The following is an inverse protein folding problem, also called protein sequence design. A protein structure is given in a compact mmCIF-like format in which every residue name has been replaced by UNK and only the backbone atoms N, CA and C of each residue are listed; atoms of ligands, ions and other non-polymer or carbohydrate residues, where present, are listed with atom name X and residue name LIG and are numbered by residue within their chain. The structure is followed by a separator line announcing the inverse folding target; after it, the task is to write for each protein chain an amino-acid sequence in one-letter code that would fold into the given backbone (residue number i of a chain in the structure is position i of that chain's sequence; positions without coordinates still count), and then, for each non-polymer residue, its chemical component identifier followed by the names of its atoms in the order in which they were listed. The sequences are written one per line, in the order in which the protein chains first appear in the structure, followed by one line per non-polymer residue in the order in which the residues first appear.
data_IF_093027652593
#
_entry.id   IF_093027652593
#
_cell.length_a   1.000
_cell.length_b   1.000
_cell.length_c   1.000
_cell.angle_alpha   90.00
_cell.angle_beta   90.00
_cell.angle_gamma   90.00
#
_symmetry.space_group_name_H-M   'P 1'
#
loop_
_entity.id
_entity.type
_entity.pdbx_description
1 polymer ?
#
# COMPACT_ATOMS: atom_id res chain seq x y z
N UNK A 1 -23.38 -23.67 -10.64
CA UNK A 1 -22.66 -22.75 -9.98
C UNK A 1 -21.30 -22.65 -9.50
N UNK A 2 -20.28 -23.55 -9.79
CA UNK A 2 -18.77 -23.15 -9.99
C UNK A 2 -18.12 -22.36 -11.01
N UNK A 3 -19.04 -21.90 -12.08
CA UNK A 3 -18.17 -21.23 -13.10
C UNK A 3 -18.11 -19.94 -13.13
N UNK A 4 -19.02 -19.44 -11.85
CA UNK A 4 -19.67 -17.93 -11.83
C UNK A 4 -18.15 -17.09 -10.67
N UNK A 5 -17.62 -17.86 -10.08
CA UNK A 5 -16.31 -17.40 -9.08
C UNK A 5 -15.04 -17.42 -10.13
N UNK A 6 -15.09 -18.04 -10.84
CA UNK A 6 -13.95 -17.89 -12.22
C UNK A 6 -13.68 -16.99 -12.84
N UNK A 7 -15.44 -16.46 -13.15
CA UNK A 7 -15.66 -15.00 -14.21
C UNK A 7 -15.17 -14.56 -13.54
N UNK A 8 -14.84 -13.71 -12.27
CA UNK A 8 -14.52 -12.39 -11.85
C UNK A 8 -13.00 -12.13 -11.85
N UNK A 9 -12.31 -12.38 -12.70
CA UNK A 9 -10.79 -12.03 -13.20
C UNK A 9 -10.42 -11.59 -14.22
N UNK A 10 -11.49 -10.63 -14.76
CA UNK A 10 -10.99 -10.39 -16.48
C UNK A 10 -11.90 -8.50 -16.16
N UNK A 11 -11.46 -8.38 -15.79
CA UNK A 11 -11.17 -6.14 -15.53
C UNK A 11 -9.99 -5.88 -14.73
N UNK A 12 -9.52 -4.57 -15.15
CA UNK A 12 -8.36 -3.78 -14.91
C UNK A 12 -9.40 -3.51 -13.24
N UNK A 13 -9.66 -3.95 -12.41
CA UNK A 13 -10.18 -3.62 -11.48
C UNK A 13 -9.40 -2.69 -10.71
N UNK A 14 -9.75 -1.75 -10.35
CA UNK A 14 -8.70 0.00 -9.91
C UNK A 14 -8.41 -0.91 -7.82
N UNK A 15 -6.75 -0.89 -8.24
CA UNK A 15 -6.22 -1.17 -6.90
C UNK A 15 -6.24 -0.77 -5.66
N UNK A 16 -7.35 -0.03 -5.76
CA UNK A 16 -7.76 0.79 -4.27
C UNK A 16 -8.10 0.14 -3.36
N UNK A 17 -8.49 -1.03 -3.12
CA UNK A 17 -9.38 -2.23 -2.04
C UNK A 17 -8.50 -3.14 -2.05
N UNK A 18 -6.82 -2.96 -1.68
CA UNK A 18 -5.99 -3.40 -1.96
C UNK A 18 -5.43 -4.03 -0.34
N UNK A 19 -5.02 -5.24 0.27
CA UNK A 19 -4.55 -5.67 1.47
C UNK A 19 -3.21 -6.07 1.36
N UNK A 20 -2.17 -4.88 2.10
CA UNK A 20 -0.88 -5.25 1.95
C UNK A 20 -0.11 -6.64 3.25
N UNK A 21 -1.38 -6.79 4.20
CA UNK A 21 -0.89 -7.76 5.08
C UNK A 21 -1.57 -8.77 4.46
N UNK A 22 -2.15 -9.24 3.30
CA UNK A 22 -2.95 -10.15 3.08
C UNK A 22 -2.30 -10.33 1.55
N UNK A 23 -1.11 -9.71 0.91
CA UNK A 23 -1.68 -9.69 -0.53
C UNK A 23 -2.52 -9.80 -1.42
N UNK A 24 -3.78 -9.66 -0.86
CA UNK A 24 -4.84 -9.66 -1.44
C UNK A 24 -5.91 -8.14 -1.90
N UNK A 25 -5.93 -8.44 -3.52
CA UNK A 25 -6.98 -7.46 -3.85
C UNK A 25 -8.35 -7.88 -3.38
N UNK A 26 -9.04 -7.04 -2.91
CA UNK A 26 -10.95 -6.55 -2.37
C UNK A 26 -11.51 -5.77 -4.05
N UNK A 27 -12.41 -5.97 -4.08
CA UNK A 27 -13.45 -5.73 -5.37
C UNK A 27 -13.87 -4.01 -5.08
N UNK A 28 -14.42 -4.17 -3.91
CA UNK A 28 -14.60 -2.74 -3.16
C UNK A 28 -15.07 -2.47 -1.99
N UNK A 29 -15.42 -2.01 -1.69
CA UNK A 29 -14.99 -0.99 -0.38
C UNK A 29 -15.48 -2.12 0.64
N UNK A 30 -17.23 -2.70 0.81
CA UNK A 30 -17.97 -3.46 2.01
C UNK A 30 -17.09 -4.68 1.55
N UNK A 31 -15.92 -5.27 0.65
CA UNK A 31 -15.39 -6.48 0.61
C UNK A 31 -13.44 -6.04 1.19
N UNK A 32 -13.17 -5.14 1.34
CA UNK A 32 -12.34 -4.72 2.24
C UNK A 32 -12.44 -4.66 3.34
N UNK A 33 -14.04 -3.68 3.97
CA UNK A 33 -14.10 -3.64 5.39
C UNK A 33 -14.53 -5.19 5.58
N UNK A 34 -15.18 -6.62 4.94
CA UNK A 34 -15.19 -7.13 5.21
C UNK A 34 -13.66 -8.00 5.69
N UNK A 35 -13.13 -7.91 4.49
CA UNK A 35 -11.56 -8.54 4.87
C UNK A 35 -11.21 -8.28 5.76
N UNK A 36 -11.05 -6.90 6.49
CA UNK A 36 -10.31 -6.55 7.26
C UNK A 36 -11.14 -6.94 8.85
N UNK A 37 -12.12 -7.03 8.80
CA UNK A 37 -12.64 -7.55 9.91
C UNK A 37 -12.19 -9.24 9.62
N UNK A 38 -11.86 -10.11 9.24
CA UNK A 38 -12.20 -11.19 9.16
C UNK A 38 -10.90 -11.82 9.65
N UNK A 39 -11.37 -13.04 10.01
CA UNK A 39 -9.97 -14.02 11.05
C UNK A 39 -8.97 -14.40 10.47
N UNK A 40 -8.67 -14.31 9.02
CA UNK A 40 -7.54 -14.88 8.49
C UNK A 40 -7.03 -13.59 8.35
N UNK A 41 -7.45 -12.70 7.72
CA UNK A 41 -6.77 -11.08 8.24
C UNK A 41 -6.05 -10.55 9.61
N UNK A 42 -6.61 -10.90 10.57
CA UNK A 42 -6.80 -11.17 12.25
C UNK A 42 -5.03 -11.73 12.81
N UNK A 43 -5.44 -13.23 12.27
CA UNK A 43 -4.40 -14.03 11.83
C UNK A 43 -2.85 -13.68 11.36
N UNK A 44 -3.17 -12.80 10.09
CA UNK A 44 -1.68 -12.72 9.46
C UNK A 44 -1.70 -11.43 9.63
N UNK A 45 -2.17 -10.55 9.96
CA UNK A 45 -1.84 -9.35 11.14
C UNK A 45 -0.81 -9.44 12.25
N UNK A 46 -1.60 -10.37 13.44
CA UNK A 46 -0.98 -11.05 14.15
C UNK A 46 0.25 -11.86 14.19
N UNK A 47 0.66 -12.29 12.80
CA UNK A 47 1.68 -13.40 12.77
C UNK A 47 2.69 -11.73 12.50
N UNK A 48 2.53 -11.01 11.67
CA UNK A 48 3.00 -9.87 10.96
C UNK A 48 3.52 -8.84 12.21
N UNK A 49 2.86 -9.08 13.27
CA UNK A 49 3.43 -7.76 14.67
C UNK A 49 4.32 -8.67 15.50
N UNK A 50 4.07 -10.02 15.57
CA UNK A 50 4.71 -11.03 16.73
C UNK A 50 6.00 -11.03 15.85
N UNK A 51 6.14 -10.99 14.65
CA UNK A 51 7.90 -11.12 13.94
C UNK A 51 8.92 -9.85 14.43
N UNK A 52 8.32 -9.06 14.94
CA UNK A 52 9.04 -7.31 15.42
C UNK A 52 9.33 -7.30 16.46
N UNK A 53 10.39 -8.23 17.37
CA UNK A 53 10.40 -8.27 18.43
C UNK A 53 9.79 -8.87 19.31
N UNK A 54 10.49 -9.56 20.74
CA UNK A 54 9.79 -10.44 22.15
C UNK A 54 10.04 -9.01 22.64
N UNK A 55 8.74 -8.13 22.67
CA UNK A 55 8.96 -7.63 24.43
C UNK A 55 8.24 -5.83 24.27
N UNK A 56 7.63 -5.82 22.92
CA UNK A 56 7.00 -4.32 22.72
C UNK A 56 5.43 -4.59 22.62
N UNK A 57 4.81 -4.30 23.58
CA UNK A 57 3.32 -4.21 23.67
C UNK A 57 2.67 -3.64 22.47
N UNK A 58 1.36 -4.02 21.56
CA UNK A 58 0.16 -3.47 21.23
C UNK A 58 0.66 -2.48 20.11
N UNK A 59 1.01 -1.37 20.27
CA UNK A 59 0.96 -0.26 19.81
C UNK A 59 2.47 0.11 18.87
N UNK A 60 3.29 0.12 19.59
CA UNK A 60 4.79 0.34 18.81
C UNK A 60 5.07 -1.02 17.34
N UNK A 61 4.66 -1.69 17.77
CA UNK A 61 4.69 -3.07 16.76
C UNK A 61 3.70 -2.59 15.70
N UNK A 62 3.01 -2.01 15.82
CA UNK A 62 2.00 -1.87 14.40
C UNK A 62 1.68 -0.41 14.00
N UNK A 63 2.73 0.78 14.66
CA UNK A 63 3.69 1.75 14.50
C UNK A 63 5.00 1.34 13.34
N UNK A 64 5.69 0.24 14.04
CA UNK A 64 6.58 -0.10 13.05
C UNK A 64 6.54 -0.64 12.08
N UNK A 65 5.35 -1.61 11.84
CA UNK A 65 5.25 -2.04 10.80
C UNK A 65 4.31 -0.95 9.26
N UNK A 66 3.89 -0.05 9.85
CA UNK A 66 3.61 1.05 8.94
C UNK A 66 4.49 1.48 8.75
N UNK A 67 5.71 2.05 9.60
CA UNK A 67 6.77 2.85 9.50
C UNK A 67 7.76 1.99 8.00
N UNK A 68 7.66 0.64 8.43
CA UNK A 68 8.35 -0.28 7.25
C UNK A 68 7.84 -0.25 5.86
N UNK A 69 6.23 -0.11 6.05
CA UNK A 69 5.41 0.14 4.65
C UNK A 69 5.14 1.13 3.89
N UNK A 70 5.87 2.34 5.05
CA UNK A 70 6.00 3.82 4.56
C UNK A 70 7.51 3.87 3.89
N UNK A 71 8.71 3.22 4.59
CA UNK A 71 9.80 3.10 3.75
C UNK A 71 10.02 2.59 2.75
N UNK A 72 9.34 1.58 2.51
CA UNK A 72 8.91 0.32 0.79
C UNK A 72 8.51 1.57 -0.10
N UNK A 73 7.54 1.96 0.49
CA UNK A 73 6.39 2.43 -0.17
C UNK A 73 7.50 4.12 -0.60
N UNK A 74 8.03 4.94 0.38
CA UNK A 74 9.20 5.79 -0.38
C UNK A 74 10.14 5.32 -1.31
N UNK A 75 11.21 4.47 -1.22
CA UNK A 75 12.07 4.00 -1.85
C UNK A 75 11.63 3.43 -3.46
N UNK A 76 10.25 2.73 -3.53
CA UNK A 76 10.01 2.42 -4.52
C UNK A 76 9.15 3.11 -5.34
N UNK A 77 8.64 4.37 -4.75
CA UNK A 77 8.28 5.32 -5.50
C UNK A 77 9.05 6.57 -5.77
N UNK A 78 10.17 6.87 -5.38
CA UNK A 78 11.07 7.48 -5.98
C UNK A 78 11.66 6.91 -6.73
N UNK A 79 12.52 5.65 -6.62
CA UNK A 79 12.82 4.59 -7.85
C UNK A 79 12.79 4.97 -8.84
N UNK A 80 10.80 4.51 -9.02
CA UNK A 80 9.92 5.11 -10.59
C UNK A 80 10.21 6.12 -10.92
N UNK A 81 10.13 6.84 -10.30
CA UNK A 81 10.01 8.29 -10.92
C UNK A 81 11.23 8.66 -10.74
N UNK A 82 12.15 8.65 -11.02
CA UNK A 82 13.76 8.54 -11.23
C UNK A 82 13.83 8.03 -12.69
N UNK A 83 13.40 6.67 -12.59
CA UNK A 83 13.55 5.48 -14.00
C UNK A 83 12.72 6.29 -15.02
N UNK A 84 11.47 6.28 -14.79
CA UNK A 84 10.16 7.14 -15.91
C UNK A 84 10.30 8.54 -15.80
N UNK A 85 10.03 9.62 -15.07
CA UNK A 85 10.28 11.40 -15.42
C UNK A 85 10.99 11.64 -15.33
N UNK A 86 12.20 11.51 -14.51
CA UNK A 86 13.10 12.45 -14.13
C UNK A 86 13.75 13.08 -13.50
N UNK A 87 13.78 14.46 -14.01
CA UNK A 87 13.50 15.76 -13.57
C UNK A 87 12.66 16.29 -14.32
N UNK A 88 11.91 15.65 -15.34
CA UNK A 88 10.23 16.19 -15.55
C UNK A 88 9.27 16.29 -14.73
N UNK A 89 8.73 17.33 -14.99
CA UNK A 89 7.25 17.63 -14.06
C UNK A 89 6.35 16.79 -14.42
N UNK A 90 5.89 16.09 -13.60
CA UNK A 90 4.75 15.44 -13.34
C UNK A 90 3.33 15.47 -12.58
N UNK A 91 2.09 15.27 -12.85
CA UNK A 91 0.39 15.41 -12.05
C UNK A 91 0.96 14.12 -11.64
N UNK A 92 0.95 14.70 -9.88
CA UNK A 92 1.19 13.90 -8.53
C UNK A 92 0.54 12.78 -8.60
N UNK A 93 -1.12 13.01 -8.89
CA UNK A 93 -2.40 11.51 -9.36
C UNK A 93 -2.12 10.79 -10.43
N UNK A 94 -1.44 11.27 -11.50
CA UNK A 94 -1.22 10.47 -12.47
C UNK A 94 0.12 9.52 -12.43
N UNK A 95 1.24 10.41 -11.72
CA UNK A 95 2.20 9.28 -11.29
C UNK A 95 1.61 7.89 -10.21
N UNK A 96 1.02 8.33 -9.02
CA UNK A 96 0.57 7.78 -8.75
C UNK A 96 -0.37 6.48 -9.39
N UNK A 97 -0.77 6.56 -9.87
CA UNK A 97 -1.89 5.97 -10.73
C UNK A 97 -0.91 4.70 -11.71
N UNK A 98 0.09 5.44 -12.38
CA UNK A 98 0.95 4.64 -12.96
C UNK A 98 1.91 3.91 -12.10
N UNK A 99 2.41 4.36 -10.69
CA UNK A 99 2.85 3.22 -9.87
C UNK A 99 1.89 2.01 -9.01
N UNK A 100 0.70 2.39 -8.97
CA UNK A 100 -0.08 1.06 -8.52
C UNK A 100 -0.83 0.19 -9.70
N UNK A 101 -0.13 0.27 -10.57
CA UNK A 101 -0.35 -0.84 -11.58
C UNK A 101 0.45 -1.79 -11.71
N UNK A 102 1.39 -2.02 -10.55
CA UNK A 102 2.13 -3.22 -9.92
C UNK A 102 1.84 -3.58 -9.34
N UNK A 103 1.79 -4.89 -9.02
CA UNK A 103 1.01 -5.59 -7.71
C UNK A 103 1.95 -6.02 -6.39
N UNK A 104 3.16 -5.49 -6.98
CA UNK A 104 4.39 -5.92 -5.79
C UNK A 104 4.24 -4.56 -5.02
N UNK A 105 4.27 -3.14 -5.80
CA UNK A 105 4.20 -2.06 -5.07
C UNK A 105 3.49 -1.97 -3.75
N UNK A 106 4.21 -1.60 -2.91
CA UNK A 106 3.13 -1.09 -1.50
C UNK A 106 2.27 0.22 -1.72
N UNK A 107 0.73 -0.09 -1.55
CA UNK A 107 -0.08 0.71 -1.88
C UNK A 107 0.20 1.84 -0.38
N UNK A 108 -0.82 3.10 -1.09
CA UNK A 108 -0.73 4.06 0.10
C UNK A 108 -1.20 3.75 1.16
N UNK A 109 -2.94 3.46 1.16
CA UNK A 109 -3.56 2.48 2.11
C UNK A 109 -2.95 2.07 2.93
N UNK A 110 -1.27 1.31 3.10
CA UNK A 110 -0.54 0.87 3.96
C UNK A 110 0.54 1.26 4.25
N UNK A 111 0.63 2.95 4.63
CA UNK A 111 1.25 3.54 4.81
C UNK A 111 1.08 4.79 5.79
N UNK A 112 2.00 5.49 6.68
CA UNK A 112 1.22 6.41 7.47
C UNK A 112 0.72 7.46 6.45
N UNK A 113 0.62 8.19 5.35
CA UNK A 113 -0.01 9.02 4.39
C UNK A 113 -1.37 9.26 4.07
N UNK A 114 -2.27 9.26 4.04
CA UNK A 114 -3.72 9.85 4.13
C UNK A 114 -4.07 10.20 2.54
N UNK A 115 -2.59 10.61 2.05
CA UNK A 115 -2.97 10.83 0.51
C UNK A 115 -1.83 11.39 -0.02
N UNK A 116 -1.60 11.08 -1.39
CA UNK A 116 -0.46 10.94 -2.67
C UNK A 116 0.66 12.64 -2.27
N UNK A 117 -0.24 13.65 -2.06
CA UNK A 117 0.25 14.95 -2.12
C UNK A 117 0.91 14.99 -0.43
N UNK A 118 0.07 14.55 0.77
CA UNK A 118 0.77 14.37 1.84
C UNK A 118 1.80 13.52 1.98
N UNK A 119 2.19 12.07 1.31
CA UNK A 119 3.49 11.60 1.27
C UNK A 119 4.31 12.54 0.30
N UNK A 120 3.96 13.23 -0.96
CA UNK A 120 4.74 13.93 -1.25
C UNK A 120 5.40 15.32 -1.23
N UNK A 121 4.69 16.14 0.11
CA UNK A 121 5.10 16.90 0.69
C UNK A 121 6.36 16.61 2.13
N UNK A 122 6.24 15.11 2.01
CA UNK A 122 7.00 14.40 3.29
C UNK A 122 8.42 14.33 2.45
N UNK A 123 8.18 13.64 1.23
CA UNK A 123 9.74 13.38 0.76
C UNK A 123 9.90 14.92 0.10
N UNK A 124 9.54 16.08 -0.11
CA UNK A 124 9.69 17.37 -0.36
C UNK A 124 10.74 17.70 0.90
N UNK A 125 10.00 17.76 2.38
CA UNK A 125 10.58 18.20 3.43
C UNK A 125 12.03 17.11 3.91
N UNK A 126 11.76 15.86 3.60
CA UNK A 126 13.07 15.49 3.37
C UNK A 126 14.14 15.77 2.83
N UNK A 127 14.04 16.76 1.60
CA UNK A 127 14.83 17.10 0.40
C UNK A 127 14.77 15.67 -0.33
N UNK A 128 13.69 14.70 -0.67
CA UNK A 128 14.19 13.76 -1.80
C UNK A 128 13.54 13.77 -3.34
N UNK A 129 12.45 14.82 -3.11
CA UNK A 129 11.77 15.38 -4.63
C UNK A 129 11.25 16.56 -4.18
N UNK A 130 11.57 17.27 -5.61
CA UNK A 130 10.77 18.88 -5.59
C UNK A 130 9.50 18.76 -5.99
N UNK A 131 8.99 19.89 -4.74
CA UNK A 131 7.13 19.58 -5.64
C UNK A 131 6.57 20.72 -5.98
#
# INVERSE_FOLDING_TARGET
KYQEKQRRRRGLQKTRFYCQVCARQCLDENGFSCHVKSDVHMRNLRKQLAGNEPGGGGATAAAALIARYSDQFAAAFLALLRRTHGDKPVALNRFYQEYIRDRDHVHLNSTRWRSVTAAARHLHAAGRCRL
#
